data_IF_240547309249
#
_entry.id   IF_240547309249
#
_cell.length_a   1.000
_cell.length_b   1.000
_cell.length_c   1.000
_cell.angle_alpha   90.00
_cell.angle_beta   90.00
_cell.angle_gamma   90.00
#
_symmetry.space_group_name_H-M   'P 1'
#
loop_
_entity.id
_entity.type
_entity.pdbx_description
1 polymer ?
#
# COMPACT_ATOMS: atom_id res chain seq x y z
N UNK A 1 13.32 -38.63 -6.77
CA UNK A 1 14.08 -37.43 -6.56
C UNK A 1 12.98 -36.32 -5.88
N UNK A 2 12.42 -37.14 -4.08
CA UNK A 2 11.33 -35.92 -3.47
C UNK A 2 11.61 -36.17 -2.16
N UNK A 3 12.59 -36.61 -1.75
CA UNK A 3 13.03 -36.64 -0.19
C UNK A 3 13.45 -35.66 0.48
N UNK A 4 14.23 -34.18 -0.64
CA UNK A 4 15.05 -33.23 0.11
C UNK A 4 13.71 -32.11 0.42
N UNK A 5 13.00 -32.20 0.08
CA UNK A 5 11.56 -31.20 0.63
C UNK A 5 11.03 -31.70 1.67
N UNK A 6 11.07 -32.65 2.43
CA UNK A 6 10.17 -33.08 3.97
C UNK A 6 11.09 -32.44 5.19
N UNK A 7 12.25 -31.95 5.15
CA UNK A 7 12.99 -31.06 6.25
C UNK A 7 12.60 -29.56 6.27
N UNK A 8 12.40 -28.83 5.35
CA UNK A 8 12.46 -27.79 4.80
C UNK A 8 12.18 -27.11 6.41
N UNK A 9 13.00 -26.63 7.62
CA UNK A 9 11.62 -25.15 7.99
C UNK A 9 12.07 -23.69 7.24
N UNK A 10 10.46 -23.92 6.73
CA UNK A 10 10.39 -22.60 6.39
C UNK A 10 10.05 -21.45 7.41
N UNK A 11 10.74 -20.43 7.77
CA UNK A 11 11.02 -19.71 8.75
C UNK A 11 10.14 -18.15 8.10
N UNK A 12 9.01 -18.25 8.08
CA UNK A 12 7.82 -16.93 7.30
C UNK A 12 9.15 -15.79 7.68
N UNK A 13 10.00 -15.26 6.84
CA UNK A 13 10.20 -13.72 7.43
C UNK A 13 9.20 -12.67 8.00
N UNK A 14 9.23 -12.12 8.87
CA UNK A 14 8.05 -11.73 9.69
C UNK A 14 8.12 -10.33 8.93
N UNK A 15 6.62 -10.09 8.28
CA UNK A 15 6.14 -8.82 7.12
C UNK A 15 6.26 -7.86 8.14
N UNK A 16 6.28 -6.17 7.81
CA UNK A 16 6.04 -5.27 8.34
C UNK A 16 4.41 -5.01 8.68
N UNK A 17 3.93 -4.83 10.08
CA UNK A 17 2.87 -4.52 10.56
C UNK A 17 2.57 -3.02 10.14
N UNK A 18 3.46 -2.25 9.20
CA UNK A 18 3.35 -1.11 8.48
C UNK A 18 2.02 -1.11 8.30
N UNK A 19 0.83 0.13 8.32
CA UNK A 19 -0.68 0.45 8.19
C UNK A 19 -0.35 1.89 7.52
N UNK A 20 0.50 2.67 8.07
CA UNK A 20 0.44 3.89 6.88
C UNK A 20 0.52 3.85 5.68
N UNK A 21 -0.30 4.12 4.98
CA UNK A 21 -0.18 3.91 3.13
C UNK A 21 1.01 4.73 2.65
N UNK A 22 1.64 5.66 2.57
CA UNK A 22 2.69 6.14 2.19
C UNK A 22 3.63 5.58 2.49
N UNK A 23 3.86 4.85 3.92
CA UNK A 23 5.37 4.17 4.54
C UNK A 23 5.30 2.77 3.61
N UNK A 24 3.26 2.24 3.59
CA UNK A 24 3.34 1.16 2.87
C UNK A 24 3.62 1.02 1.02
N UNK A 25 3.47 2.25 0.38
CA UNK A 25 4.21 2.52 -0.64
C UNK A 25 5.91 2.65 -1.10
N UNK A 26 6.16 3.29 -0.15
CA UNK A 26 7.84 3.39 -0.03
C UNK A 26 7.97 2.03 0.04
N UNK A 27 7.68 0.43 0.67
CA UNK A 27 8.31 -0.54 0.87
C UNK A 27 7.80 -0.91 -0.81
N UNK A 28 7.14 -1.03 -1.63
CA UNK A 28 6.88 -1.65 -2.51
C UNK A 28 7.55 -1.34 -4.10
N UNK A 29 8.24 -2.78 -4.21
CA UNK A 29 8.91 -2.30 -5.89
C UNK A 29 8.38 -2.47 -6.75
N UNK A 30 8.22 -0.94 -7.46
CA UNK A 30 7.36 -0.65 -8.18
C UNK A 30 7.88 -1.11 -9.76
N UNK A 31 6.29 -1.58 -10.64
CA UNK A 31 6.99 -2.17 -11.58
C UNK A 31 5.38 -1.29 -12.18
N UNK A 32 5.86 -0.75 -13.63
CA UNK A 32 4.97 -0.21 -14.49
C UNK A 32 5.24 1.26 -14.39
N UNK A 33 4.46 2.59 -14.90
CA UNK A 33 4.52 3.47 -15.30
C UNK A 33 4.52 4.47 -13.50
N UNK A 34 3.69 4.28 -12.31
CA UNK A 34 3.72 4.62 -11.07
C UNK A 34 5.29 4.75 -10.53
N UNK A 35 5.93 6.08 -10.26
CA UNK A 35 7.30 6.21 -10.35
C UNK A 35 7.16 6.92 -8.66
N UNK A 36 6.26 7.94 -8.43
CA UNK A 36 5.97 8.16 -7.34
C UNK A 36 4.32 8.42 -6.72
N UNK A 37 4.55 9.05 -5.13
CA UNK A 37 2.74 9.31 -4.72
C UNK A 37 3.33 11.44 -5.11
N UNK A 38 2.42 11.61 -6.09
CA UNK A 38 2.11 13.00 -5.94
C UNK A 38 1.40 13.94 -5.05
N UNK A 39 1.76 15.19 -4.68
CA UNK A 39 1.23 15.88 -3.37
C UNK A 39 -0.03 15.59 -3.24
N UNK A 40 -1.17 16.12 -4.29
CA UNK A 40 -2.75 15.25 -4.19
C UNK A 40 -3.08 14.18 -3.52
N UNK A 41 -2.31 13.08 -3.96
CA UNK A 41 -2.04 11.53 -3.60
C UNK A 41 -1.51 11.63 -2.18
N UNK A 42 -0.53 12.14 -2.17
CA UNK A 42 -0.13 12.16 -0.48
C UNK A 42 -0.93 12.48 0.29
N UNK A 43 -1.80 14.23 0.11
CA UNK A 43 -2.58 14.65 1.17
C UNK A 43 -4.26 13.75 1.17
N UNK A 44 -4.58 12.91 0.08
CA UNK A 44 -5.74 12.34 0.40
C UNK A 44 -5.67 11.03 1.36
N UNK A 45 -4.40 10.51 0.90
CA UNK A 45 -3.71 9.62 1.78
C UNK A 45 -3.56 9.57 3.29
N UNK A 46 -3.03 10.97 3.82
CA UNK A 46 -2.68 11.42 4.62
C UNK A 46 -3.92 12.20 5.80
N UNK A 47 -4.92 12.58 4.92
CA UNK A 47 -6.05 12.93 5.22
C UNK A 47 -7.07 12.19 5.95
N UNK A 48 -7.47 10.36 4.96
CA UNK A 48 -7.46 9.13 5.15
C UNK A 48 -7.14 8.42 6.48
N UNK A 49 -5.38 8.59 6.52
CA UNK A 49 -5.49 8.07 7.15
C UNK A 49 -5.59 8.71 8.95
N UNK A 50 -5.85 9.96 9.21
CA UNK A 50 -5.99 10.71 10.19
C UNK A 50 -7.64 10.86 10.83
N UNK A 51 -8.69 9.59 10.10
CA UNK A 51 -9.92 9.60 10.02
C UNK A 51 -10.09 7.67 9.98
N UNK A 52 -8.95 6.94 9.51
CA UNK A 52 -9.11 5.31 8.96
C UNK A 52 -9.85 5.04 10.37
N UNK A 53 -10.74 5.06 11.14
CA UNK A 53 -11.57 4.74 11.59
C UNK A 53 -13.16 4.71 11.39
N UNK A 54 -13.34 6.07 10.73
CA UNK A 54 -14.52 6.14 10.10
C UNK A 54 -14.83 5.10 9.12
N UNK A 55 -16.23 4.46 8.76
CA UNK A 55 -16.52 3.55 7.99
C UNK A 55 -16.69 3.82 6.44
N UNK A 56 -17.41 5.34 6.44
CA UNK A 56 -17.49 5.88 4.73
C UNK A 56 -17.19 6.98 5.11
N UNK A 57 -15.98 7.36 3.80
CA UNK A 57 -14.88 8.42 3.46
C UNK A 57 -15.88 9.12 2.23
N UNK A 58 -15.97 10.27 1.94
CA UNK A 58 -15.41 10.45 0.32
C UNK A 58 -14.30 11.35 -0.01
N UNK A 59 -13.81 11.07 -0.92
CA UNK A 59 -12.84 11.73 -1.28
C UNK A 59 -13.05 11.82 -2.67
N UNK A 60 -12.91 13.40 -3.23
CA UNK A 60 -13.00 14.20 -4.41
C UNK A 60 -11.47 14.42 -4.66
N UNK A 61 -11.29 14.06 -6.00
CA UNK A 61 -9.83 14.42 -6.63
C UNK A 61 -10.62 14.27 -8.11
N UNK A 62 -9.63 15.27 -8.91
CA UNK A 62 -9.89 15.57 -10.31
C UNK A 62 -9.58 14.37 -11.08
N UNK A 63 -9.70 14.15 -12.32
CA UNK A 63 -9.95 12.96 -13.23
C UNK A 63 -7.87 13.27 -13.58
N UNK A 64 -7.55 11.96 -13.71
CA UNK A 64 -5.78 11.81 -14.08
C UNK A 64 -5.56 12.11 -12.81
N UNK A 65 -5.72 12.36 -11.39
CA UNK A 65 -4.94 12.65 -10.40
C UNK A 65 -4.77 11.22 -9.42
N UNK A 66 -5.14 9.78 -10.06
CA UNK A 66 -4.39 8.80 -9.73
C UNK A 66 -5.39 8.22 -8.51
N UNK A 67 -7.05 8.68 -8.33
CA UNK A 67 -7.84 7.80 -7.60
C UNK A 67 -7.62 6.49 -7.47
N UNK A 68 -7.71 5.81 -8.32
CA UNK A 68 -7.19 4.05 -8.87
C UNK A 68 -6.08 4.37 -7.74
N UNK A 69 -4.74 4.35 -7.96
CA UNK A 69 -3.64 4.01 -7.20
C UNK A 69 -4.01 4.50 -5.60
N UNK A 70 -4.72 5.65 -5.19
CA UNK A 70 -4.69 5.92 -3.71
C UNK A 70 -5.92 4.97 -3.40
N UNK A 71 -6.80 4.70 -4.24
CA UNK A 71 -7.76 3.75 -3.37
C UNK A 71 -7.46 2.33 -3.29
N UNK A 72 -6.66 2.20 -3.50
CA UNK A 72 -5.65 0.44 -2.98
C UNK A 72 -5.04 0.53 -2.35
N UNK A 73 -4.81 1.45 -2.09
CA UNK A 73 -3.62 1.94 -0.78
C UNK A 73 -4.23 2.13 0.80
N UNK A 74 -5.71 2.62 0.33
CA UNK A 74 -6.66 3.05 1.76
C UNK A 74 -7.00 1.45 2.13
#
# INVERSE_FOLDING_TARGET
MTSKLKGLKITPKKRSKETNPLKIFETLTLRGTVENIWDPQSEALRSWDAVRQKKDVVIEMNTGGGKTLIGVLL
#
